data_IF_444185735520
#
_entry.id   IF_444185735520
#
_cell.length_a   1.000
_cell.length_b   1.000
_cell.length_c   1.000
_cell.angle_alpha   90.00
_cell.angle_beta   90.00
_cell.angle_gamma   90.00
#
_symmetry.space_group_name_H-M   'P 1'
#
loop_
_entity.id
_entity.type
_entity.pdbx_description
1 polymer ?
#
# COMPACT_ATOMS: atom_id res chain seq x y z
N UNK A 1 -8.22 1.78 -9.00
CA UNK A 1 -8.38 2.90 -8.43
C UNK A 1 -7.84 3.58 -9.62
N UNK A 2 -7.22 3.80 -10.92
CA UNK A 2 -6.34 3.90 -12.06
C UNK A 2 -7.01 4.93 -12.84
N UNK A 3 -8.14 5.10 -13.23
CA UNK A 3 -8.86 6.09 -14.03
C UNK A 3 -9.32 7.30 -12.95
N UNK A 4 -9.61 6.92 -11.86
CA UNK A 4 -10.43 8.01 -11.27
C UNK A 4 -9.17 8.70 -10.40
N UNK A 5 -8.10 8.04 -9.82
CA UNK A 5 -6.96 8.75 -9.78
C UNK A 5 -6.31 9.40 -10.50
N UNK A 6 -6.48 8.78 -11.91
CA UNK A 6 -5.94 9.61 -13.02
C UNK A 6 -6.99 10.84 -12.95
N UNK A 7 -8.04 10.40 -13.20
CA UNK A 7 -8.80 11.87 -13.31
C UNK A 7 -8.82 13.12 -12.33
N UNK A 8 -8.63 12.58 -10.91
CA UNK A 8 -8.55 13.12 -9.91
C UNK A 8 -7.39 14.27 -10.12
N UNK A 9 -5.68 13.43 -10.35
CA UNK A 9 -4.46 14.15 -10.68
C UNK A 9 -4.35 15.02 -11.79
N UNK A 10 -5.16 14.75 -12.87
CA UNK A 10 -5.39 15.77 -14.09
C UNK A 10 -6.12 16.96 -13.80
N UNK A 11 -7.45 16.87 -12.61
CA UNK A 11 -8.13 17.79 -12.52
C UNK A 11 -7.39 18.36 -11.87
N UNK A 12 -6.52 18.29 -10.84
CA UNK A 12 -5.70 18.49 -9.63
C UNK A 12 -4.31 19.49 -10.38
N UNK A 13 -4.28 18.95 -11.41
CA UNK A 13 -3.21 19.50 -12.38
C UNK A 13 -3.83 20.75 -13.24
N UNK A 14 -5.00 20.77 -13.21
CA UNK A 14 -5.72 22.02 -14.11
C UNK A 14 -6.02 23.19 -13.46
N UNK A 15 -6.31 22.35 -11.70
CA UNK A 15 -6.73 23.50 -11.07
C UNK A 15 -5.66 24.15 -10.10
N UNK A 16 -4.69 23.46 -9.99
CA UNK A 16 -3.37 23.62 -9.10
C UNK A 16 -2.49 24.72 -10.05
N UNK A 17 -3.01 26.13 -10.09
CA UNK A 17 -1.48 27.05 -10.62
C UNK A 17 -0.73 26.59 -9.99
N UNK A 18 0.28 26.16 -10.74
CA UNK A 18 1.64 26.40 -10.27
C UNK A 18 1.79 27.62 -8.95
N UNK A 19 2.32 27.26 -8.00
CA UNK A 19 2.66 28.26 -6.72
C UNK A 19 4.34 28.00 -6.50
N UNK A 20 4.83 27.96 -7.04
CA UNK A 20 6.24 27.73 -7.05
C UNK A 20 7.10 29.06 -7.75
N UNK A 21 7.21 29.71 -6.69
CA UNK A 21 7.97 31.38 -6.92
C UNK A 21 8.72 31.12 -7.70
N UNK A 22 10.04 30.33 -7.87
CA UNK A 22 11.29 30.02 -8.51
C UNK A 22 10.72 29.71 -9.80
N UNK A 23 10.27 29.07 -10.02
CA UNK A 23 9.44 28.56 -11.56
C UNK A 23 8.96 30.21 -12.14
N UNK A 24 8.08 30.83 -11.62
CA UNK A 24 7.53 32.21 -12.06
C UNK A 24 8.40 33.13 -11.91
N UNK A 25 9.96 33.57 -11.81
CA UNK A 25 10.69 33.98 -11.75
C UNK A 25 11.47 33.90 -13.03
N UNK A 26 11.61 32.64 -13.02
CA UNK A 26 12.51 31.72 -14.16
C UNK A 26 11.68 32.06 -15.40
N UNK A 27 10.33 31.86 -15.36
CA UNK A 27 9.41 31.56 -16.70
C UNK A 27 8.89 33.94 -16.77
N UNK A 28 9.32 34.59 -16.21
CA UNK A 28 9.45 36.11 -16.12
C UNK A 28 10.88 36.46 -16.78
N UNK A 29 11.95 35.88 -16.53
CA UNK A 29 13.37 36.01 -17.09
C UNK A 29 13.48 34.91 -18.38
N UNK A 30 12.55 34.29 -18.70
CA UNK A 30 12.97 33.70 -20.04
C UNK A 30 12.24 34.27 -21.08
N UNK A 31 10.46 35.33 -20.91
CA UNK A 31 10.35 36.34 -21.50
C UNK A 31 11.11 37.48 -22.07
N UNK A 32 11.36 38.42 -20.89
CA UNK A 32 12.69 38.93 -21.10
C UNK A 32 13.62 38.57 -21.98
N UNK A 33 14.26 37.42 -21.68
CA UNK A 33 15.29 36.72 -22.80
C UNK A 33 14.74 36.56 -24.12
N UNK A 34 13.97 36.33 -24.66
CA UNK A 34 13.06 36.47 -26.10
C UNK A 34 12.89 37.37 -26.86
N UNK A 35 13.38 39.04 -26.32
CA UNK A 35 13.52 39.95 -27.31
C UNK A 35 14.80 40.04 -28.05
N UNK A 36 15.71 39.16 -27.50
CA UNK A 36 17.29 39.51 -28.07
C UNK A 36 17.59 38.14 -28.95
N UNK A 37 18.03 38.10 -30.30
CA UNK A 37 18.43 36.64 -31.11
C UNK A 37 19.87 35.80 -30.22
N UNK A 38 20.41 36.71 -29.64
CA UNK A 38 21.87 35.79 -29.00
C UNK A 38 21.54 35.39 -27.49
N UNK A 39 19.99 35.70 -26.68
CA UNK A 39 20.07 35.58 -25.40
C UNK A 39 19.09 34.58 -25.47
N UNK A 40 18.60 34.20 -26.61
CA UNK A 40 17.92 32.74 -26.34
C UNK A 40 18.89 31.46 -26.75
N UNK A 41 19.75 31.51 -27.09
CA UNK A 41 21.03 30.26 -27.20
C UNK A 41 21.67 30.48 -25.93
N UNK A 42 21.86 31.13 -25.44
CA UNK A 42 22.40 31.47 -23.84
C UNK A 42 21.98 31.14 -23.02
N UNK A 43 20.52 31.34 -23.14
CA UNK A 43 19.63 31.41 -21.94
C UNK A 43 19.21 29.46 -21.82
N UNK A 44 18.98 28.60 -23.16
CA UNK A 44 19.13 27.43 -23.40
C UNK A 44 19.87 26.33 -23.29
N UNK A 45 21.58 26.59 -22.90
CA UNK A 45 22.55 26.18 -22.40
C UNK A 45 22.77 26.46 -20.68
N UNK A 46 22.01 27.48 -20.32
CA UNK A 46 22.55 28.10 -18.80
C UNK A 46 21.38 27.29 -18.08
N UNK A 47 20.23 26.99 -18.95
CA UNK A 47 18.98 26.24 -18.48
C UNK A 47 19.38 24.93 -18.45
N UNK A 48 19.97 24.12 -19.00
CA UNK A 48 20.51 22.82 -18.53
C UNK A 48 21.66 22.68 -18.30
N UNK A 49 22.09 23.38 -17.84
CA UNK A 49 23.28 23.87 -16.91
C UNK A 49 23.07 24.08 -15.36
N UNK A 50 21.92 24.87 -15.07
CA UNK A 50 21.49 24.87 -13.99
C UNK A 50 20.06 23.64 -13.30
N UNK A 51 19.76 22.78 -14.59
CA UNK A 51 18.40 21.80 -14.06
C UNK A 51 19.30 20.76 -13.45
N UNK A 52 20.41 19.95 -13.98
CA UNK A 52 20.83 18.52 -13.70
C UNK A 52 21.40 18.98 -12.47
N UNK A 53 22.57 19.51 -11.91
CA UNK A 53 23.40 19.34 -10.84
C UNK A 53 22.83 19.56 -9.28
N UNK A 54 21.76 19.96 -9.34
CA UNK A 54 20.80 20.83 -8.25
C UNK A 54 20.06 19.52 -8.15
N UNK A 55 19.14 18.63 -9.07
CA UNK A 55 18.40 17.79 -9.10
C UNK A 55 18.91 16.47 -8.83
N UNK A 56 20.27 16.14 -9.54
CA UNK A 56 20.95 15.34 -8.81
C UNK A 56 21.39 15.04 -7.59
N UNK A 57 21.82 16.06 -7.05
CA UNK A 57 21.99 16.09 -5.34
C UNK A 57 20.85 16.24 -4.99
N UNK A 58 19.84 16.61 -4.99
CA UNK A 58 18.29 16.53 -4.26
C UNK A 58 18.07 15.08 -3.98
N UNK A 59 18.22 14.19 -5.41
CA UNK A 59 17.88 12.90 -5.68
C UNK A 59 18.76 11.90 -4.52
N UNK A 60 20.20 12.40 -4.95
CA UNK A 60 20.91 11.76 -4.22
C UNK A 60 21.43 11.85 -2.07
N UNK A 61 20.77 13.24 -1.93
CA UNK A 61 19.62 13.04 -0.37
C UNK A 61 19.03 12.27 -0.05
N UNK A 62 18.44 11.96 -0.04
CA UNK A 62 17.40 10.79 0.70
C UNK A 62 18.85 9.44 0.71
N UNK A 63 19.19 8.99 -0.22
CA UNK A 63 19.86 7.58 -0.25
C UNK A 63 21.36 7.90 0.53
N UNK A 64 21.86 9.37 0.74
CA UNK A 64 22.92 9.82 1.65
C UNK A 64 22.47 9.62 3.22
N UNK A 65 21.50 10.39 3.10
CA UNK A 65 21.08 10.21 4.65
C UNK A 65 20.41 8.75 5.10
N UNK A 66 19.93 7.96 4.14
CA UNK A 66 19.80 6.30 4.61
C UNK A 66 21.00 5.62 5.10
N UNK A 67 21.98 5.94 4.29
CA UNK A 67 23.48 5.28 4.69
C UNK A 67 23.84 5.77 5.89
N UNK A 68 24.04 7.17 6.38
CA UNK A 68 24.81 8.11 6.98
C UNK A 68 24.06 7.97 8.17
N UNK A 69 22.47 7.59 8.65
CA UNK A 69 22.04 7.78 9.43
C UNK A 69 21.91 6.06 9.80
N UNK A 70 22.23 5.43 10.78
CA UNK A 70 22.30 4.55 11.72
C UNK A 70 21.20 3.88 11.97
N UNK A 71 20.29 5.19 12.89
CA UNK A 71 19.44 4.71 13.23
C UNK A 71 18.12 4.73 12.60
N UNK A 72 18.13 5.15 11.47
CA UNK A 72 17.39 4.44 10.14
C UNK A 72 17.36 3.15 9.97
N UNK A 73 18.58 2.71 9.96
CA UNK A 73 19.14 1.48 9.25
C UNK A 73 17.98 0.17 10.22
N UNK A 74 18.23 0.62 11.81
CA UNK A 74 17.99 -0.02 12.73
C UNK A 74 16.02 0.19 13.06
N UNK A 75 15.44 1.13 12.78
CA UNK A 75 14.35 0.80 12.44
C UNK A 75 13.63 -0.34 11.07
N UNK A 76 14.50 0.32 10.32
CA UNK A 76 14.05 -0.59 8.64
C UNK A 76 14.02 -2.08 9.10
N UNK A 77 15.41 -2.48 9.70
CA UNK A 77 15.71 -3.76 9.90
C UNK A 77 14.57 -4.34 11.28
N UNK A 78 14.28 -3.36 11.90
CA UNK A 78 13.59 -3.78 13.09
C UNK A 78 12.12 -4.51 12.35
N UNK A 79 11.59 -2.88 11.67
CA UNK A 79 10.14 -2.92 10.68
C UNK A 79 10.03 -4.51 9.41
N UNK A 80 11.50 -4.81 9.13
CA UNK A 80 11.45 -5.43 8.33
C UNK A 80 11.73 -7.64 8.68
N UNK A 81 12.13 -7.42 10.05
CA UNK A 81 11.87 -8.37 10.61
C UNK A 81 10.41 -8.86 10.91
N UNK A 82 10.12 -7.45 11.56
CA UNK A 82 8.36 -7.48 12.15
C UNK A 82 7.79 -7.94 10.69
N UNK A 83 8.35 -7.40 9.78
CA UNK A 83 7.20 -7.82 8.52
C UNK A 83 7.30 -9.19 7.81
N UNK A 84 8.67 -10.04 8.07
CA UNK A 84 8.90 -11.08 7.62
C UNK A 84 8.50 -12.37 8.73
N UNK A 85 8.39 -11.95 10.20
CA UNK A 85 7.68 -12.76 11.07
C UNK A 85 6.30 -12.82 10.24
N UNK A 86 5.49 -11.65 10.62
CA UNK A 86 4.04 -11.49 10.08
C UNK A 86 3.47 -12.38 9.14
N UNK A 87 4.57 -12.35 7.84
CA UNK A 87 4.11 -13.18 6.54
C UNK A 87 4.26 -14.90 7.08
N UNK A 88 5.50 -14.64 7.60
CA UNK A 88 4.99 -16.66 8.04
C UNK A 88 4.13 -17.00 8.70
N UNK A 89 4.06 -16.16 10.14
CA UNK A 89 3.12 -16.50 10.38
C UNK A 89 1.54 -17.01 10.05
N UNK A 90 1.33 -15.51 9.23
CA UNK A 90 -0.02 -16.12 7.73
C UNK A 90 0.30 -17.11 7.20
N UNK A 91 1.40 -17.62 6.67
CA UNK A 91 1.28 -18.58 5.58
C UNK A 91 1.01 -20.08 6.92
N UNK A 92 1.78 -19.54 8.05
CA UNK A 92 2.00 -21.20 8.65
C UNK A 92 0.54 -21.70 9.09
N UNK A 93 -0.28 -20.34 9.75
CA UNK A 93 -1.36 -20.03 10.55
C UNK A 93 -2.88 -20.73 9.10
N UNK A 94 -2.69 -20.80 8.00
CA UNK A 94 -3.20 -21.08 6.48
C UNK A 94 -3.20 -22.55 6.65
N UNK A 95 -2.13 -22.63 7.09
CA UNK A 95 -1.67 -24.32 6.59
C UNK A 95 -2.15 -24.94 7.87
N UNK A 96 -1.95 -24.60 9.20
CA UNK A 96 -2.40 -25.28 9.78
C UNK A 96 -4.01 -25.01 10.12
N UNK A 97 -4.86 -24.05 9.67
CA UNK A 97 -5.74 -24.00 9.93
C UNK A 97 -7.06 -25.21 8.93
N UNK A 98 -6.41 -25.37 7.51
CA UNK A 98 -6.76 -26.35 6.60
C UNK A 98 -6.29 -27.52 6.99
N UNK A 99 -4.63 -28.17 7.36
CA UNK A 99 -4.52 -29.42 7.99
C UNK A 99 -5.25 -30.18 9.22
N UNK A 100 -5.29 -28.97 10.03
CA UNK A 100 -5.73 -29.00 11.38
C UNK A 100 -7.17 -28.98 11.51
N UNK A 101 -8.04 -27.66 11.56
CA UNK A 101 -9.45 -27.32 11.03
C UNK A 101 -10.56 -28.13 10.43
N UNK A 102 -9.98 -28.17 9.30
CA UNK A 102 -10.91 -28.04 8.62
C UNK A 102 -11.15 -29.80 8.16
N UNK A 103 -9.99 -31.02 8.22
CA UNK A 103 -9.76 -32.17 8.22
C UNK A 103 -10.35 -32.91 9.98
N UNK A 104 -11.02 -31.87 10.93
CA UNK A 104 -11.34 -32.27 11.83
C UNK A 104 -12.37 -32.29 12.01
N UNK A 105 -13.01 -31.74 11.19
CA UNK A 105 -14.73 -31.26 11.25
C UNK A 105 -15.33 -31.39 9.73
N UNK A 106 -15.07 -32.38 8.87
CA UNK A 106 -15.27 -32.57 7.47
C UNK A 106 -17.07 -32.35 7.13
N UNK A 107 -17.94 -32.87 8.26
CA UNK A 107 -19.85 -32.47 8.01
C UNK A 107 -20.05 -31.06 7.74
N UNK A 108 -19.34 -29.72 7.76
CA UNK A 108 -19.67 -28.82 7.14
C UNK A 108 -18.66 -28.00 6.00
N UNK A 109 -17.62 -29.18 5.68
CA UNK A 109 -16.89 -28.57 4.87
C UNK A 109 -16.62 -29.37 3.55
N UNK A 110 -16.91 -30.47 4.05
CA UNK A 110 -16.52 -31.82 2.94
C UNK A 110 -17.66 -32.26 1.59
N UNK A 111 -18.26 -31.42 1.28
CA UNK A 111 -18.94 -31.18 -0.02
C UNK A 111 -17.85 -30.10 -0.99
N UNK A 112 -17.46 -29.52 -0.38
CA UNK A 112 -16.60 -28.42 -1.47
C UNK A 112 -14.77 -29.42 -1.15
N UNK A 113 -14.73 -29.70 0.16
CA UNK A 113 -12.96 -30.28 0.15
C UNK A 113 -13.14 -31.36 -0.83
N UNK A 114 -14.12 -32.41 -0.54
CA UNK A 114 -14.06 -33.54 -1.66
C UNK A 114 -13.97 -33.23 -2.54
N UNK A 115 -14.78 -32.01 -3.73
CA UNK A 115 -15.08 -32.03 -4.93
C UNK A 115 -13.65 -31.46 -5.36
N UNK A 116 -13.34 -30.93 -4.24
CA UNK A 116 -11.81 -30.37 -5.19
C UNK A 116 -10.75 -31.12 -5.26
N UNK A 117 -10.15 -32.29 -4.02
CA UNK A 117 -9.80 -32.86 -3.49
C UNK A 117 -9.68 -34.29 -5.36
N UNK A 118 -10.73 -34.66 -5.63
CA UNK A 118 -10.73 -35.44 -6.75
C UNK A 118 -10.93 -34.85 -8.25
N UNK A 119 -10.52 -34.00 -8.57
CA UNK A 119 -10.59 -33.22 -9.40
C UNK A 119 -9.36 -31.97 -9.99
N UNK A 120 -8.68 -31.56 -8.79
CA UNK A 120 -7.40 -31.01 -9.27
C UNK A 120 -6.36 -30.92 -8.45
N UNK A 121 -5.21 -31.14 -8.58
CA UNK A 121 -4.02 -30.41 -8.19
C UNK A 121 -3.59 -29.26 -7.93
N UNK A 122 -4.50 -28.40 -8.49
CA UNK A 122 -3.90 -26.65 -8.30
C UNK A 122 -4.72 -25.87 -7.28
N UNK A 123 -3.68 -25.36 -6.47
CA UNK A 123 -4.52 -24.52 -5.33
C UNK A 123 -5.39 -23.62 -5.59
N UNK A 124 -6.33 -23.96 -5.09
CA UNK A 124 -7.61 -23.16 -5.21
C UNK A 124 -7.82 -22.37 -4.49
N UNK A 125 -8.27 -20.52 -4.75
CA UNK A 125 -8.40 -19.28 -3.89
C UNK A 125 -9.27 -19.71 -3.12
N UNK A 126 -9.94 -20.81 -2.59
CA UNK A 126 -11.18 -20.81 -2.16
C UNK A 126 -10.76 -21.60 -0.53
N UNK A 127 -9.12 -22.10 -0.88
CA UNK A 127 -8.24 -22.53 1.11
C UNK A 127 -8.19 -20.62 1.87
N UNK A 128 -8.14 -19.74 1.28
CA UNK A 128 -7.45 -18.73 1.96
C UNK A 128 -8.70 -18.03 2.65
N UNK A 129 -10.02 -18.21 1.87
CA UNK A 129 -11.29 -17.63 2.16
C UNK A 129 -11.26 -17.64 3.66
N UNK A 130 -11.90 -19.20 4.60
CA UNK A 130 -11.91 -18.87 6.12
C UNK A 130 -10.86 -18.01 6.88
N UNK A 131 -9.87 -17.62 6.41
CA UNK A 131 -8.99 -16.62 7.40
C UNK A 131 -9.37 -15.24 6.98
N UNK A 132 -10.05 -15.06 5.74
CA UNK A 132 -10.39 -13.72 5.56
C UNK A 132 -11.79 -13.69 6.45
N UNK A 133 -12.74 -14.46 6.35
CA UNK A 133 -14.09 -14.28 7.64
C UNK A 133 -13.30 -13.77 8.95
N UNK A 134 -12.29 -14.44 9.73
CA UNK A 134 -12.21 -14.09 10.83
C UNK A 134 -11.68 -12.33 11.16
N UNK A 135 -11.10 -12.19 9.52
CA UNK A 135 -10.85 -10.64 9.88
C UNK A 135 -12.24 -9.65 9.62
N UNK A 136 -12.79 -10.38 8.99
CA UNK A 136 -13.90 -9.86 8.57
C UNK A 136 -15.43 -9.34 9.79
N UNK A 137 -15.05 -10.38 11.09
CA UNK A 137 -15.72 -10.35 11.87
C UNK A 137 -15.32 -9.63 13.35
N UNK A 138 -13.72 -9.37 12.93
CA UNK A 138 -12.99 -8.99 13.82
C UNK A 138 -13.49 -7.13 13.68
N UNK A 139 -13.43 -6.98 12.25
CA UNK A 139 -13.01 -5.40 11.73
C UNK A 139 -14.32 -4.85 12.43
N UNK A 140 -15.89 -5.50 12.42
CA UNK A 140 -16.80 -4.54 12.89
C UNK A 140 -16.92 -4.50 14.62
N UNK A 141 -16.23 -5.30 15.10
CA UNK A 141 -16.40 -5.63 16.45
C UNK A 141 -15.27 -4.66 16.52
N UNK A 142 -14.28 -4.09 15.96
CA UNK A 142 -13.43 -3.35 16.55
C UNK A 142 -13.67 -1.69 16.33
N UNK A 143 -14.66 -1.68 15.41
CA UNK A 143 -15.46 -0.62 15.07
C UNK A 143 -16.68 -0.31 15.90
N UNK A 144 -17.29 -0.95 16.50
CA UNK A 144 -18.37 -1.07 17.49
C UNK A 144 -17.68 -0.39 19.09
N UNK A 145 -16.40 -1.26 19.16
CA UNK A 145 -15.95 -0.85 20.37
C UNK A 145 -15.27 0.57 19.87
N UNK A 146 -14.72 1.53 18.88
CA UNK A 146 -14.09 2.85 18.68
C UNK A 146 -15.60 3.76 18.58
N UNK A 147 -16.19 3.15 18.06
CA UNK A 147 -17.64 3.49 18.12
C UNK A 147 -17.92 4.29 19.42
N UNK A 148 -18.74 3.08 20.26
CA UNK A 148 -19.38 3.46 21.43
C UNK A 148 -18.65 3.91 22.64
N UNK A 149 -17.11 3.75 22.87
CA UNK A 149 -16.23 4.30 23.24
C UNK A 149 -15.97 6.03 22.75
N UNK A 150 -16.71 6.68 22.03
CA UNK A 150 -16.02 7.75 21.43
C UNK A 150 -17.39 8.76 21.85
N UNK A 151 -18.42 8.08 22.56
CA UNK A 151 -19.83 8.60 22.63
C UNK A 151 -20.02 8.73 24.67
N UNK A 152 -19.24 7.87 24.94
CA UNK A 152 -18.84 7.69 26.27
C UNK A 152 -17.68 8.43 26.89
N UNK A 153 -17.47 9.03 27.36
CA UNK A 153 -16.14 9.10 27.93
C UNK A 153 -15.38 8.66 28.62
N UNK A 154 -15.21 7.47 28.33
CA UNK A 154 -14.41 6.24 28.58
C UNK A 154 -13.08 6.44 28.63
N UNK A 155 -11.73 5.33 29.44
CA UNK A 155 -10.78 4.99 29.53
C UNK A 155 -10.27 5.09 28.26
N UNK A 156 -9.10 6.40 27.74
CA UNK A 156 -8.53 6.46 26.57
C UNK A 156 -7.70 4.95 25.75
N UNK A 157 -7.59 4.25 26.86
CA UNK A 157 -7.00 2.92 26.35
C UNK A 157 -7.96 2.09 25.72
N UNK A 158 -9.19 2.10 26.46
CA UNK A 158 -10.17 1.23 25.58
C UNK A 158 -10.27 1.52 24.07
N UNK A 159 -10.09 3.23 23.97
CA UNK A 159 -10.10 3.47 22.77
C UNK A 159 -9.36 2.85 21.71
N UNK A 160 -7.94 3.39 22.26
CA UNK A 160 -6.89 2.35 21.36
C UNK A 160 -6.72 1.07 21.12
N UNK A 161 -7.51 0.66 22.41
CA UNK A 161 -7.52 -0.83 21.77
C UNK A 161 -8.84 -1.80 20.81
N UNK A 162 -10.16 -0.13 20.61
CA UNK A 162 -10.72 -0.26 19.96
C UNK A 162 -10.27 -0.20 18.49
N UNK A 163 -9.43 0.92 18.01
CA UNK A 163 -8.78 1.00 16.99
C UNK A 163 -7.87 0.08 16.61
N UNK A 164 -6.78 -0.49 17.79
CA UNK A 164 -5.54 -1.48 17.57
C UNK A 164 -6.70 -3.03 16.42
N UNK A 165 -7.82 -3.08 17.05
CA UNK A 165 -8.42 -4.48 16.67
C UNK A 165 -9.16 -3.99 15.18
N UNK A 166 -9.84 -2.93 15.28
CA UNK A 166 -9.92 -2.44 13.68
C UNK A 166 -8.77 -2.94 13.31
N UNK A 167 -8.01 -2.46 13.43
CA UNK A 167 -6.45 -1.93 12.60
C UNK A 167 -6.27 -3.28 11.97
N UNK A 168 -6.02 -4.52 12.92
CA UNK A 168 -5.60 -6.09 12.93
C UNK A 168 -6.70 -6.66 12.03
N UNK A 169 -8.30 -6.36 12.12
CA UNK A 169 -9.25 -6.57 11.31
C UNK A 169 -8.81 -6.56 10.04
N UNK A 170 -8.47 -5.21 9.48
CA UNK A 170 -8.68 -4.31 8.09
C UNK A 170 -7.36 -5.60 7.59
N UNK A 171 -6.21 -5.44 8.55
CA UNK A 171 -4.74 -5.96 7.95
C UNK A 171 -5.35 -7.47 7.44
N UNK A 172 -5.63 -8.19 7.87
CA UNK A 172 -5.91 -9.71 8.04
C UNK A 172 -6.96 -9.97 6.90
N UNK A 173 -7.94 -9.35 6.81
CA UNK A 173 -8.78 -8.80 5.55
C UNK A 173 -8.23 -8.75 4.33
N UNK A 174 -7.76 -7.38 4.03
CA UNK A 174 -7.04 -7.10 3.52
C UNK A 174 -6.24 -7.94 2.59
N UNK A 175 -5.04 -8.32 3.58
CA UNK A 175 -4.22 -9.22 2.88
C UNK A 175 -4.91 -10.70 2.38
N UNK A 176 -6.05 -11.27 3.42
CA UNK A 176 -6.96 -12.10 2.62
C UNK A 176 -7.00 -12.25 0.90
N UNK A 177 -7.71 -11.30 1.06
CA UNK A 177 -8.35 -10.23 -0.55
C UNK A 177 -7.15 -10.39 -1.55
N UNK A 178 -6.22 -9.73 -0.96
CA UNK A 178 -4.92 -9.70 -2.20
C UNK A 178 -4.38 -11.04 -2.42
N UNK A 179 -4.61 -12.06 -1.32
CA UNK A 179 -4.01 -13.31 -1.89
C UNK A 179 -5.20 -13.77 -2.34
N UNK A 180 -6.19 -13.86 -2.19
CA UNK A 180 -7.19 -14.14 -3.25
C UNK A 180 -7.81 -13.69 -4.36
N UNK A 181 -7.39 -12.62 -5.08
CA UNK A 181 -7.01 -12.09 -6.18
C UNK A 181 -5.55 -12.81 -6.69
N UNK A 182 -4.44 -12.34 -6.30
CA UNK A 182 -3.66 -13.26 -6.66
C UNK A 182 -3.85 -14.72 -7.50
N UNK A 183 -4.61 -15.54 -6.97
CA UNK A 183 -4.85 -16.94 -7.10
C UNK A 183 -6.09 -16.79 -8.16
N UNK A 184 -7.08 -15.77 -8.05
CA UNK A 184 -8.17 -16.23 -8.72
C UNK A 184 -7.96 -15.77 -10.53
N UNK A 185 -6.66 -14.63 -10.20
CA UNK A 185 -6.37 -14.20 -11.96
C UNK A 185 -5.07 -14.74 -12.17
N UNK A 186 -4.30 -15.82 -11.29
CA UNK A 186 -3.33 -16.30 -11.71
C UNK A 186 -2.25 -15.92 -12.85
N UNK A 187 -2.56 -15.62 -13.58
CA UNK A 187 -1.95 -15.13 -15.02
C UNK A 187 -1.71 -13.87 -14.97
N UNK A 188 -2.73 -12.79 -14.39
CA UNK A 188 -2.99 -11.58 -14.58
C UNK A 188 -3.28 -11.11 -13.61
N UNK A 189 -3.23 -11.86 -12.20
CA UNK A 189 -3.06 -11.22 -11.09
C UNK A 189 -2.23 -10.06 -10.54
N UNK A 190 -1.34 -9.93 -10.83
CA UNK A 190 -0.29 -8.96 -10.66
C UNK A 190 -0.62 -7.42 -11.32
N UNK A 191 -1.18 -7.78 -12.44
CA UNK A 191 -1.77 -6.89 -13.18
C UNK A 191 -2.86 -6.56 -12.78
N UNK A 192 -4.05 -7.32 -12.07
CA UNK A 192 -5.34 -6.88 -11.36
C UNK A 192 -4.93 -5.96 -10.21
N UNK A 193 -4.05 -6.47 -9.07
CA UNK A 193 -3.44 -5.92 -8.43
C UNK A 193 -2.78 -4.61 -8.66
N UNK A 194 -2.11 -4.32 -9.61
CA UNK A 194 -1.62 -3.14 -9.80
C UNK A 194 -2.26 -1.91 -10.29
N UNK A 195 -4.33 -2.70 -10.91
CA UNK A 195 -4.80 -1.98 -10.95
C UNK A 195 -5.99 -1.47 -10.19
N UNK A 196 -6.04 -2.00 -9.01
CA UNK A 196 -6.62 -1.96 -7.50
C UNK A 196 -6.63 -0.74 -6.68
#
# INVERSE_FOLDING_TARGET
>A
MSIFNNFLTLVGYYVIRESYTSVLLRRKAKSEAMSTPNSKRTFKIQYWQELFPPLSVRIARPFQILIRRPVIQLITFAFGAGFGIYTILISTFATIYIERYINQRPSLYCNCYCLSNKNYNHGRPEFRVPYSIDGAILMPIGLFLYSWMAEITGPWAVVDIGASVFSLGNMLFSQGLLAYQLDEFGKHGVSANAAS
#
